data_IF_552745761909
#
_entry.id   IF_552745761909
#
_cell.length_a   1.000
_cell.length_b   1.000
_cell.length_c   1.000
_cell.angle_alpha   90.00
_cell.angle_beta   90.00
_cell.angle_gamma   90.00
#
_symmetry.space_group_name_H-M   'P 1'
#
loop_
_entity.id
_entity.type
_entity.pdbx_description
1 polymer ?
#
# COMPACT_ATOMS: atom_id res chain seq x y z
N UNK A 1 -9.79 -0.33 4.82
CA UNK A 1 -8.49 -0.98 5.19
C UNK A 1 -7.57 -1.46 3.83
N UNK A 2 -6.06 -0.94 4.05
CA UNK A 2 -5.08 -0.98 2.57
C UNK A 2 -5.18 -3.08 2.39
N UNK A 3 -4.51 -3.22 1.48
CA UNK A 3 -4.84 -4.59 1.31
C UNK A 3 -3.22 -4.62 0.13
N UNK A 4 -2.17 -5.75 0.14
CA UNK A 4 -1.52 -5.66 -0.84
C UNK A 4 -1.99 -5.60 -2.24
N UNK A 5 -1.34 -5.24 -3.49
CA UNK A 5 -1.33 -5.16 -4.53
C UNK A 5 -1.35 -6.42 -5.31
N UNK A 6 -1.93 -6.97 -6.19
CA UNK A 6 -2.03 -7.68 -7.18
C UNK A 6 -1.01 -7.80 -7.96
N UNK A 7 0.60 -8.23 -7.80
CA UNK A 7 1.27 -8.03 -8.90
C UNK A 7 2.07 -9.52 -9.09
N UNK A 8 2.05 -9.93 -10.35
CA UNK A 8 2.32 -11.04 -11.02
C UNK A 8 3.28 -12.21 -9.94
N UNK A 9 2.42 -12.55 -8.70
CA UNK A 9 3.41 -13.76 -8.12
C UNK A 9 2.61 -15.18 -8.54
N UNK A 10 4.01 -16.14 -8.58
CA UNK A 10 3.64 -17.64 -8.76
C UNK A 10 3.07 -17.86 -7.43
N UNK A 11 2.35 -17.67 -6.57
CA UNK A 11 1.40 -17.98 -5.19
C UNK A 11 0.66 -16.90 -4.94
N UNK A 12 -0.39 -17.34 -6.00
CA UNK A 12 -1.53 -16.56 -5.52
C UNK A 12 -2.56 -16.68 -4.32
N UNK A 13 -2.46 -18.24 -3.81
CA UNK A 13 -2.71 -18.76 -2.73
C UNK A 13 -2.72 -17.76 -1.34
N UNK A 14 -1.59 -17.50 -0.93
CA UNK A 14 -1.11 -16.84 0.28
C UNK A 14 -2.13 -15.23 0.10
N UNK A 15 -2.27 -14.13 -1.03
CA UNK A 15 -2.61 -13.63 -1.24
C UNK A 15 -4.29 -13.51 -1.44
N UNK A 16 -5.08 -14.43 -1.90
CA UNK A 16 -6.28 -14.75 -1.77
C UNK A 16 -6.58 -14.55 -0.24
N UNK A 17 -5.82 -15.45 0.26
CA UNK A 17 -6.08 -15.63 2.14
C UNK A 17 -5.58 -14.14 3.12
N UNK A 18 -4.76 -13.55 2.53
CA UNK A 18 -4.61 -11.90 3.05
C UNK A 18 -5.82 -11.17 2.80
N UNK A 19 -6.24 -11.08 1.43
CA UNK A 19 -7.38 -10.23 1.17
C UNK A 19 -8.45 -10.79 1.80
N UNK A 20 -8.76 -12.04 1.63
CA UNK A 20 -9.90 -12.60 2.41
C UNK A 20 -10.59 -12.13 3.89
N UNK A 21 -9.06 -11.79 4.37
CA UNK A 21 -9.37 -11.61 6.32
C UNK A 21 -9.36 -9.92 6.05
N UNK A 22 -9.29 -9.51 5.34
CA UNK A 22 -9.43 -7.70 5.33
C UNK A 22 -11.11 -7.35 4.74
N UNK A 23 -11.23 -8.31 3.71
CA UNK A 23 -12.98 -8.75 3.00
C UNK A 23 -13.26 -8.92 3.89
N UNK A 24 -13.55 -9.73 4.65
CA UNK A 24 -14.30 -10.16 6.14
C UNK A 24 -14.49 -9.01 7.14
N UNK A 25 -13.38 -7.93 7.42
CA UNK A 25 -13.27 -6.56 8.39
C UNK A 25 -14.09 -5.77 7.54
N UNK A 26 -14.28 -5.49 6.27
CA UNK A 26 -14.47 -4.19 5.41
C UNK A 26 -15.82 -4.14 5.48
N UNK A 27 -16.64 -3.16 5.54
CA UNK A 27 -17.76 -2.76 5.03
C UNK A 27 -18.13 -2.99 3.77
N UNK A 28 -17.51 -1.93 2.78
CA UNK A 28 -17.52 -1.68 1.98
C UNK A 28 -16.25 -2.13 1.05
N UNK A 29 -16.32 -2.94 -0.37
CA UNK A 29 -15.03 -3.37 -0.85
C UNK A 29 -14.65 -2.90 -2.14
N UNK A 30 -13.80 -2.21 -2.26
CA UNK A 30 -13.36 -1.03 -3.44
C UNK A 30 -12.30 -1.55 -3.91
N UNK A 31 -12.52 -2.54 -5.21
CA UNK A 31 -11.26 -2.48 -6.51
C UNK A 31 -10.57 -1.90 -7.27
N UNK A 32 -9.48 -1.62 -6.69
CA UNK A 32 -9.10 -0.60 -8.06
C UNK A 32 -8.07 -1.24 -9.19
N UNK A 33 -7.83 -0.65 -10.54
CA UNK A 33 -7.49 -1.47 -11.66
C UNK A 33 -7.07 -0.46 -12.20
N UNK A 34 -6.45 -0.81 -12.72
CA UNK A 34 -5.35 0.64 -13.54
C UNK A 34 -6.13 0.03 -14.79
N UNK A 35 -6.54 1.03 -15.51
CA UNK A 35 -7.51 0.96 -17.02
C UNK A 35 -6.25 0.61 -17.84
N UNK A 36 -5.13 1.34 -18.04
CA UNK A 36 -3.96 1.32 -19.13
C UNK A 36 -3.55 0.23 -19.71
N UNK A 37 -4.28 -0.96 -18.89
CA UNK A 37 -3.16 -2.45 -18.86
C UNK A 37 -4.49 -3.57 -19.23
N UNK A 38 -4.42 -4.54 -19.83
CA UNK A 38 -5.12 -5.14 -20.20
C UNK A 38 -5.46 -5.82 -18.56
N UNK A 39 -6.79 -6.55 -18.30
CA UNK A 39 -6.95 -7.38 -17.19
C UNK A 39 -6.94 -8.39 -17.49
N UNK A 40 -5.58 -8.80 -16.82
CA UNK A 40 -4.96 -10.43 -16.37
C UNK A 40 -5.44 -11.27 -15.29
N UNK A 41 -6.55 -10.28 -14.51
CA UNK A 41 -6.62 -11.45 -13.30
C UNK A 41 -7.84 -10.97 -12.77
N UNK A 42 -8.58 -11.16 -13.70
CA UNK A 42 -9.94 -11.46 -13.50
C UNK A 42 -10.90 -12.83 -13.08
N UNK A 43 -10.23 -14.03 -13.12
CA UNK A 43 -10.25 -15.12 -12.44
C UNK A 43 -10.09 -15.28 -10.90
N UNK A 44 -9.37 -14.24 -10.37
CA UNK A 44 -8.63 -13.95 -8.86
C UNK A 44 -9.46 -13.05 -8.63
N UNK A 45 -9.93 -11.94 -9.25
CA UNK A 45 -10.93 -11.22 -8.65
C UNK A 45 -12.18 -11.56 -8.30
N UNK A 46 -12.96 -12.36 -9.23
CA UNK A 46 -14.15 -13.42 -9.20
C UNK A 46 -14.06 -13.96 -7.89
N UNK A 47 -13.49 -14.59 -7.46
CA UNK A 47 -12.89 -15.52 -6.06
C UNK A 47 -13.16 -14.45 -4.94
N UNK A 48 -12.38 -13.59 -5.05
CA UNK A 48 -12.58 -12.14 -3.80
C UNK A 48 -13.98 -12.23 -3.81
N UNK A 49 -14.87 -11.71 -4.85
CA UNK A 49 -15.92 -10.99 -4.93
C UNK A 49 -16.86 -11.94 -5.06
N UNK A 50 -16.66 -13.33 -4.92
CA UNK A 50 -17.91 -14.31 -4.62
C UNK A 50 -17.72 -14.63 -3.71
N UNK A 51 -16.57 -14.65 -2.37
CA UNK A 51 -16.48 -14.58 -1.00
C UNK A 51 -17.58 -14.16 -0.64
N UNK A 52 -18.03 -12.96 -1.24
CA UNK A 52 -18.59 -12.51 -0.03
C UNK A 52 -19.82 -11.24 -0.59
N UNK A 53 -20.90 -11.09 -0.23
CA UNK A 53 -22.50 -10.35 -0.21
C UNK A 53 -22.42 -8.97 -0.02
N UNK A 54 -21.34 -8.09 0.41
CA UNK A 54 -21.14 -6.79 1.13
C UNK A 54 -20.73 -6.24 -0.09
N UNK A 55 -21.50 -5.06 -0.36
CA UNK A 55 -21.42 -3.94 -0.97
C UNK A 55 -19.80 -4.03 -1.88
N UNK A 56 -19.94 -3.69 -3.39
CA UNK A 56 -18.56 -3.50 -4.31
C UNK A 56 -18.85 -2.29 -5.14
N UNK A 57 -17.54 -2.13 -5.00
CA UNK A 57 -17.43 -1.20 -6.41
C UNK A 57 -16.04 -1.31 -6.76
N UNK A 58 -15.98 -1.42 -8.48
CA UNK A 58 -14.90 -1.03 -9.19
C UNK A 58 -14.62 0.39 -9.52
N UNK A 59 -13.21 0.39 -9.39
CA UNK A 59 -12.83 1.74 -9.65
C UNK A 59 -11.54 1.30 -11.01
N UNK A 60 -11.79 2.07 -12.09
CA UNK A 60 -10.59 1.92 -13.46
C UNK A 60 -10.14 3.40 -12.93
N UNK A 61 -8.97 3.46 -12.26
CA UNK A 61 -7.84 4.02 -12.33
C UNK A 61 -7.10 4.64 -13.69
N UNK A 62 -6.35 5.80 -13.20
CA UNK A 62 -5.41 6.01 -14.52
C UNK A 62 -6.12 6.22 -15.85
N UNK A 63 -7.48 7.07 -15.36
CA UNK A 63 -8.36 7.39 -16.81
C UNK A 63 -7.37 8.62 -17.60
N UNK A 64 -6.70 9.28 -17.11
CA UNK A 64 -5.45 9.87 -17.73
C UNK A 64 -4.59 9.51 -18.50
N UNK A 65 -4.53 8.16 -18.69
CA UNK A 65 -3.42 7.82 -20.13
C UNK A 65 -4.30 6.90 -20.93
N UNK A 66 -5.46 7.30 -20.82
CA UNK A 66 -6.31 6.36 -22.08
C UNK A 66 -7.40 7.37 -22.62
N UNK A 67 -7.85 6.94 -23.94
CA UNK A 67 -9.38 7.64 -24.61
C UNK A 67 -10.40 6.97 -24.17
N UNK A 68 -11.56 7.76 -24.00
CA UNK A 68 -12.56 7.37 -23.91
C UNK A 68 -13.06 5.93 -24.73
N UNK A 69 -12.75 5.90 -25.71
CA UNK A 69 -13.07 4.95 -26.25
C UNK A 69 -12.46 3.23 -25.48
N UNK A 70 -11.30 3.99 -25.65
CA UNK A 70 -10.18 2.53 -24.91
C UNK A 70 -10.98 2.11 -23.56
N UNK A 71 -11.29 3.13 -22.64
CA UNK A 71 -11.81 3.20 -21.33
C UNK A 71 -13.05 2.13 -21.70
N UNK A 72 -14.28 2.64 -22.49
CA UNK A 72 -15.42 1.74 -22.86
C UNK A 72 -15.14 0.55 -23.20
N UNK A 73 -14.09 0.14 -24.35
CA UNK A 73 -13.69 -1.15 -24.74
C UNK A 73 -13.22 -1.97 -23.32
N UNK A 74 -12.72 -1.35 -22.87
CA UNK A 74 -12.02 -2.63 -21.34
C UNK A 74 -13.36 -3.08 -20.76
N UNK A 75 -14.24 -2.15 -20.40
CA UNK A 75 -15.24 -2.47 -19.90
C UNK A 75 -15.96 -3.20 -20.00
N UNK A 76 -16.32 -3.45 -21.55
CA UNK A 76 -17.43 -3.99 -22.55
C UNK A 76 -17.06 -5.41 -22.29
N UNK A 77 -15.54 -5.36 -23.03
CA UNK A 77 -14.50 -7.27 -22.87
C UNK A 77 -15.05 -7.55 -21.63
N UNK A 78 -15.24 -6.90 -20.45
CA UNK A 78 -14.96 -7.89 -18.87
C UNK A 78 -16.42 -7.91 -18.59
N UNK A 79 -16.62 -9.07 -18.64
CA UNK A 79 -18.15 -9.94 -17.98
C UNK A 79 -17.85 -10.14 -16.57
N UNK A 80 -16.54 -9.32 -15.99
CA UNK A 80 -16.80 -9.85 -14.54
C UNK A 80 -17.27 -8.23 -13.78
N UNK A 81 -17.39 -7.43 -14.73
CA UNK A 81 -17.77 -5.90 -14.43
C UNK A 81 -18.99 -5.99 -13.70
N UNK A 82 -19.98 -6.36 -14.05
CA UNK A 82 -21.14 -7.04 -13.71
C UNK A 82 -21.39 -7.87 -12.48
N UNK A 83 -20.34 -8.05 -11.39
CA UNK A 83 -20.33 -8.49 -10.63
C UNK A 83 -20.35 -7.74 -9.33
N UNK A 84 -20.23 -6.01 -9.67
CA UNK A 84 -20.52 -4.49 -8.68
C UNK A 84 -21.32 -4.15 -8.86
N UNK A 85 -21.54 -3.76 -8.05
CA UNK A 85 -22.66 -2.31 -7.10
C UNK A 85 -22.66 -1.18 -8.25
N UNK A 86 -21.11 -0.94 -8.33
CA UNK A 86 -21.22 0.52 -9.12
C UNK A 86 -19.55 0.65 -9.34
N UNK A 87 -19.90 1.04 -10.85
CA UNK A 87 -18.20 1.50 -11.52
C UNK A 87 -17.68 3.15 -11.71
N UNK A 88 -16.82 3.34 -10.93
CA UNK A 88 -16.18 4.46 -11.08
C UNK A 88 -14.68 4.66 -12.16
N UNK A 89 -14.95 5.65 -12.43
CA UNK A 89 -13.31 6.54 -13.69
C UNK A 89 -12.68 7.14 -12.81
N UNK A 90 -11.57 7.13 -12.59
CA UNK A 90 -10.78 8.34 -11.45
C UNK A 90 -9.62 8.31 -12.40
N UNK A 91 -9.05 9.65 -12.18
CA UNK A 91 -7.57 9.55 -12.03
C UNK A 91 -6.87 10.36 -10.58
N UNK A 92 -6.42 9.20 -9.90
CA UNK A 92 -5.92 9.70 -8.48
C UNK A 92 -4.41 10.69 -8.82
N UNK A 93 -3.69 10.61 -9.57
CA UNK A 93 -2.56 11.52 -9.79
C UNK A 93 -3.04 13.04 -10.22
N UNK A 94 -4.50 12.94 -11.16
CA UNK A 94 -4.93 14.52 -11.24
C UNK A 94 -6.14 14.92 -10.19
N UNK A 95 -6.63 13.60 -9.42
CA UNK A 95 -7.47 14.56 -8.65
C UNK A 95 -9.21 14.31 -9.47
N UNK A 96 -9.12 13.63 -10.19
CA UNK A 96 -10.73 13.58 -11.19
C UNK A 96 -11.17 12.32 -10.59
N UNK A 97 -12.59 12.92 -10.25
CA UNK A 97 -13.65 12.25 -9.84
C UNK A 97 -13.71 11.64 -8.33
N UNK A 98 -12.67 11.61 -7.98
CA UNK A 98 -12.25 11.04 -6.49
C UNK A 98 -13.63 11.68 -5.35
N UNK A 99 -13.55 13.16 -5.69
CA UNK A 99 -15.37 13.22 -4.72
C UNK A 99 -16.62 12.30 -5.19
N UNK A 100 -17.07 11.87 -6.29
CA UNK A 100 -17.91 11.23 -6.63
C UNK A 100 -17.98 10.07 -6.07
N UNK A 101 -16.62 9.01 -6.26
CA UNK A 101 -16.07 7.85 -5.85
C UNK A 101 -15.93 7.82 -4.22
N UNK A 102 -15.72 8.92 -3.61
CA UNK A 102 -16.05 8.99 -2.13
C UNK A 102 -17.21 8.93 -1.86
N UNK A 103 -18.56 9.92 -2.50
CA UNK A 103 -19.94 9.87 -2.12
C UNK A 103 -20.25 8.92 -2.06
N UNK A 104 -19.99 7.59 -3.63
CA UNK A 104 -20.40 6.37 -3.69
C UNK A 104 -19.72 5.67 -2.43
N UNK A 105 -18.82 5.55 -1.93
CA UNK A 105 -18.53 4.57 -1.13
C UNK A 105 -19.12 5.25 0.09
N UNK A 106 -19.62 5.89 1.06
CA UNK A 106 -20.45 6.45 1.80
C UNK A 106 -22.15 6.24 1.86
N UNK A 107 -22.34 6.41 0.61
CA UNK A 107 -23.75 5.05 0.20
C UNK A 107 -24.19 4.36 0.69
N UNK A 108 -23.01 3.43 0.28
CA UNK A 108 -22.68 2.13 0.51
C UNK A 108 -22.46 1.53 2.45
N UNK A 109 -22.27 2.50 3.19
CA UNK A 109 -21.64 2.21 4.50
C UNK A 109 -22.90 2.10 5.33
N UNK A 110 -22.88 1.37 6.26
CA UNK A 110 -23.92 1.09 7.31
C UNK A 110 -24.47 2.12 8.04
N UNK A 111 -25.49 2.64 8.09
CA UNK A 111 -25.14 3.84 9.57
C UNK A 111 -25.38 3.21 10.79
N UNK A 112 -24.18 4.34 11.36
CA UNK A 112 -23.00 4.01 12.93
C UNK A 112 -23.02 5.09 13.22
N UNK A 113 -23.23 4.81 14.89
CA UNK A 113 -22.65 6.06 15.42
C UNK A 113 -21.19 5.93 15.51
N UNK A 114 -21.08 7.45 14.95
CA UNK A 114 -19.56 7.78 15.19
C UNK A 114 -18.95 7.53 16.01
N UNK A 115 -17.79 6.43 16.18
CA UNK A 115 -16.92 6.56 17.61
C UNK A 115 -16.21 8.00 17.52
N UNK A 116 -16.70 8.69 18.58
CA UNK A 116 -15.56 10.32 18.82
C UNK A 116 -14.52 9.68 19.68
N UNK A 117 -13.99 8.90 20.23
CA UNK A 117 -12.89 8.23 20.76
C UNK A 117 -11.86 7.24 19.65
N UNK A 118 -12.28 7.17 18.62
CA UNK A 118 -11.24 6.97 17.53
C UNK A 118 -10.53 8.89 17.11
N UNK A 119 -9.56 9.25 17.45
CA UNK A 119 -9.10 10.24 17.40
C UNK A 119 -8.09 9.87 15.95
N UNK A 120 -8.70 10.58 15.00
CA UNK A 120 -8.20 10.80 13.56
C UNK A 120 -6.60 11.48 13.62
N UNK A 121 -5.76 11.37 14.77
CA UNK A 121 -4.72 11.52 14.54
C UNK A 121 -4.41 9.73 14.21
N UNK A 122 -3.75 9.20 12.88
CA UNK A 122 -3.66 8.35 12.39
C UNK A 122 -2.90 7.03 13.72
N UNK A 123 -3.95 6.37 13.95
CA UNK A 123 -3.64 5.21 15.12
C UNK A 123 -2.30 4.10 14.77
N UNK A 124 -1.54 4.73 14.15
CA UNK A 124 -0.44 4.02 13.28
C UNK A 124 0.47 4.41 14.70
N UNK A 125 1.42 3.94 15.94
CA UNK A 125 2.27 3.65 16.58
C UNK A 125 3.29 4.69 16.08
N UNK A 126 3.95 5.68 16.49
CA UNK A 126 5.40 6.00 15.95
C UNK A 126 6.45 5.51 15.19
N UNK A 127 6.24 4.26 16.12
CA UNK A 127 7.42 2.66 15.49
C UNK A 127 6.84 2.59 13.99
N UNK A 128 5.36 2.20 13.74
CA UNK A 128 4.95 2.10 12.37
C UNK A 128 5.19 2.84 11.74
N UNK A 129 4.86 4.12 12.05
CA UNK A 129 5.02 5.40 11.50
C UNK A 129 5.84 5.92 10.68
N UNK A 130 7.19 5.74 11.52
CA UNK A 130 8.69 5.51 11.36
C UNK A 130 9.18 4.20 10.61
N UNK A 131 8.29 3.26 10.53
CA UNK A 131 8.91 2.62 9.92
C UNK A 131 8.46 2.12 8.24
N UNK A 132 7.18 2.60 8.29
CA UNK A 132 6.86 3.33 7.02
C UNK A 132 7.43 4.04 5.64
N UNK A 133 8.05 5.26 6.98
CA UNK A 133 8.91 6.32 5.94
C UNK A 133 10.00 5.70 5.56
N UNK A 134 11.02 5.10 5.86
CA UNK A 134 12.02 3.87 5.98
C UNK A 134 11.84 3.19 4.56
N UNK A 135 10.60 2.22 5.20
CA UNK A 135 10.45 1.47 3.81
C UNK A 135 9.94 2.03 2.36
N UNK A 136 9.60 3.52 2.77
CA UNK A 136 9.19 3.56 1.41
C UNK A 136 10.81 4.17 0.96
N UNK A 137 11.50 4.63 1.43
CA UNK A 137 12.99 4.87 0.90
C UNK A 137 13.47 3.58 0.25
N UNK A 138 13.31 2.82 0.83
CA UNK A 138 13.76 1.06 0.29
C UNK A 138 13.28 0.99 -0.98
N UNK A 139 11.59 1.21 -1.05
CA UNK A 139 11.23 1.24 -2.42
C UNK A 139 11.89 1.67 -3.56
N UNK A 140 11.80 3.17 -3.27
CA UNK A 140 12.74 4.34 -3.85
C UNK A 140 13.97 3.99 -4.43
N UNK A 141 14.70 3.07 -4.14
CA UNK A 141 16.19 3.03 -4.16
C UNK A 141 16.41 1.48 -4.59
N UNK A 142 15.65 1.08 -4.22
CA UNK A 142 15.64 -0.39 -4.79
C UNK A 142 14.82 -0.91 -6.34
N UNK A 143 15.00 -0.80 -7.08
CA UNK A 143 14.43 -0.64 -8.38
C UNK A 143 14.33 -1.93 -9.21
N UNK A 144 14.12 -3.12 -8.35
CA UNK A 144 13.55 -4.43 -8.23
C UNK A 144 12.40 -5.19 -7.54
N UNK A 145 12.25 -6.17 -7.56
CA UNK A 145 11.18 -7.12 -6.87
C UNK A 145 11.62 -6.83 -5.52
N UNK A 146 12.22 -6.94 -4.73
CA UNK A 146 13.07 -7.29 -3.29
C UNK A 146 12.05 -6.12 -2.64
N UNK A 147 11.55 -4.89 -3.04
CA UNK A 147 10.99 -4.39 -1.29
C UNK A 147 9.99 -4.81 -1.35
N UNK A 148 8.80 -6.08 -1.93
CA UNK A 148 8.08 -6.40 -0.87
C UNK A 148 8.24 -7.78 -0.17
N UNK A 149 9.37 -8.03 -0.28
CA UNK A 149 10.22 -9.21 0.83
C UNK A 149 10.78 -8.25 1.98
N UNK A 150 11.11 -7.28 1.75
CA UNK A 150 11.75 -6.48 3.11
C UNK A 150 10.64 -5.88 3.83
N UNK A 151 10.72 -6.26 4.98
CA UNK A 151 9.79 -5.44 6.35
C UNK A 151 10.82 -4.69 7.07
N UNK A 152 10.26 -3.29 7.29
CA UNK A 152 11.04 -2.59 8.60
C UNK A 152 10.26 -2.57 9.42
N UNK A 153 11.30 -2.60 10.65
CA UNK A 153 10.61 -2.40 12.12
C UNK A 153 11.19 -1.41 12.72
N UNK A 154 10.87 -0.83 13.62
CA UNK A 154 11.45 0.14 14.74
C UNK A 154 11.25 -0.28 15.99
N UNK A 155 12.04 -0.54 16.46
CA UNK A 155 12.13 -1.51 17.70
C UNK A 155 12.74 -0.47 19.07
N UNK A 156 13.22 0.61 18.72
CA UNK A 156 13.97 1.46 20.03
C UNK A 156 13.37 2.87 19.45
N UNK A 157 13.06 4.34 20.38
CA UNK A 157 12.78 5.57 19.98
C UNK A 157 13.36 6.10 21.14
N UNK A 158 14.66 7.00 21.29
CA UNK A 158 14.87 7.97 22.49
C UNK A 158 14.78 9.87 22.20
N UNK A 159 14.52 10.13 23.15
CA UNK A 159 14.48 11.22 22.92
C UNK A 159 15.48 11.85 23.50
N UNK A 160 16.81 12.70 23.24
CA UNK A 160 17.65 13.49 23.58
C UNK A 160 17.55 15.17 23.65
N UNK A 161 18.49 15.81 24.47
CA UNK A 161 17.84 17.12 25.03
C UNK A 161 17.45 18.12 23.25
N UNK A 162 18.32 17.84 22.61
CA UNK A 162 17.88 18.49 21.24
C UNK A 162 17.50 17.54 20.16
N UNK A 163 17.49 16.29 19.87
CA UNK A 163 17.75 15.58 19.18
C UNK A 163 16.76 14.13 19.26
N UNK A 164 16.39 13.12 18.41
CA UNK A 164 15.76 11.76 18.45
C UNK A 164 16.67 11.41 18.07
N UNK A 165 16.56 9.97 18.79
CA UNK A 165 17.66 8.54 17.78
C UNK A 165 16.25 8.06 17.83
N UNK A 166 16.35 7.53 16.41
CA UNK A 166 15.26 5.95 16.06
C UNK A 166 16.26 4.85 15.93
N UNK A 167 15.68 3.90 16.08
CA UNK A 167 16.60 2.60 15.55
C UNK A 167 15.92 1.84 14.76
N UNK A 168 16.13 1.28 13.82
CA UNK A 168 15.37 0.62 13.39
C UNK A 168 16.17 -1.19 12.29
N UNK A 169 15.16 -2.40 12.18
CA UNK A 169 15.99 -2.93 11.75
C UNK A 169 15.46 -3.40 10.25
N UNK A 170 15.68 -3.79 8.87
CA UNK A 170 15.47 -4.16 7.89
C UNK A 170 15.77 -5.37 7.39
N UNK A 171 14.97 -6.15 7.70
CA UNK A 171 14.28 -7.44 7.50
C UNK A 171 14.50 -7.61 5.92
N UNK A 172 15.33 -8.74 5.36
CA UNK A 172 15.15 -9.36 4.30
C UNK A 172 15.40 -10.83 4.01
N UNK A 173 14.70 -11.17 3.27
CA UNK A 173 14.61 -12.59 3.15
C UNK A 173 15.86 -13.73 3.44
N UNK A 174 17.02 -13.14 2.43
CA UNK A 174 18.17 -13.87 2.46
C UNK A 174 19.08 -13.08 2.30
N UNK A 175 20.62 -13.72 2.29
CA UNK A 175 21.85 -12.67 2.38
C UNK A 175 22.16 -11.89 0.94
N UNK A 176 21.43 -12.81 -0.04
CA UNK A 176 21.73 -11.91 -1.42
C UNK A 176 21.13 -10.53 -1.72
N UNK A 177 19.54 -10.93 -1.16
CA UNK A 177 19.26 -9.72 -0.40
C UNK A 177 19.54 -8.27 0.66
N UNK A 178 20.14 -8.87 1.48
CA UNK A 178 21.50 -8.03 2.83
C UNK A 178 22.16 -7.17 1.75
N UNK A 179 23.12 -7.93 0.90
CA UNK A 179 24.20 -7.25 0.18
C UNK A 179 23.51 -6.62 -0.94
N UNK A 180 22.06 -6.53 -1.27
CA UNK A 180 21.81 -5.37 -2.59
C UNK A 180 20.88 -4.70 -1.61
N UNK A 181 20.50 -4.58 -0.04
CA UNK A 181 20.14 -3.29 0.37
C UNK A 181 21.36 -2.93 0.83
N UNK A 182 22.35 -3.35 1.34
CA UNK A 182 23.82 -2.70 1.65
C UNK A 182 24.08 -2.08 0.63
N UNK A 183 24.46 -2.57 -0.40
CA UNK A 183 24.80 -2.31 -1.54
C UNK A 183 26.18 -2.09 -1.63
N UNK A 184 27.03 -1.90 -2.65
CA UNK A 184 28.83 -1.38 -2.24
C UNK A 184 28.76 -0.57 -1.45
N UNK A 185 29.91 -0.98 -0.68
CA UNK A 185 30.48 -0.27 0.44
C UNK A 185 29.20 0.41 0.94
N UNK A 186 28.52 -0.46 1.53
CA UNK A 186 26.92 0.22 2.29
C UNK A 186 26.40 1.76 1.37
N UNK A 187 26.38 2.15 -0.01
CA UNK A 187 26.38 3.02 -0.86
C UNK A 187 25.12 3.44 -0.75
N UNK A 188 23.98 1.94 -0.84
CA UNK A 188 22.49 1.73 -0.85
C UNK A 188 22.05 1.99 0.60
N UNK A 189 22.19 1.23 1.27
CA UNK A 189 21.64 1.62 2.55
C UNK A 189 21.99 2.84 3.37
N UNK A 190 23.02 3.81 3.03
CA UNK A 190 23.38 5.26 3.30
C UNK A 190 22.36 6.14 2.61
N UNK A 191 21.80 5.83 1.19
CA UNK A 191 21.04 6.64 0.43
C UNK A 191 19.75 6.14 1.18
N UNK A 192 19.54 5.23 1.62
CA UNK A 192 17.85 4.77 2.27
C UNK A 192 17.97 6.14 3.28
N UNK A 193 18.79 5.51 4.07
CA UNK A 193 18.68 6.30 5.45
C UNK A 193 18.94 7.87 5.06
N UNK A 194 19.58 8.19 4.74
CA UNK A 194 19.40 9.97 3.71
C UNK A 194 18.19 10.55 3.58
N UNK A 195 17.50 9.75 2.93
CA UNK A 195 16.05 9.82 2.34
C UNK A 195 14.90 9.47 3.33
N UNK A 196 14.87 8.14 4.03
CA UNK A 196 13.94 8.41 5.48
C UNK A 196 14.32 8.95 6.23
N UNK A 197 15.40 9.69 6.65
CA UNK A 197 15.87 10.82 7.98
C UNK A 197 15.55 12.06 7.15
N UNK A 198 15.44 12.20 6.24
CA UNK A 198 15.13 13.49 5.05
C UNK A 198 13.26 13.71 5.37
N UNK A 199 12.72 12.86 4.96
CA UNK A 199 11.18 12.72 5.06
C UNK A 199 10.78 12.82 6.67
N UNK A 200 11.39 12.06 7.27
CA UNK A 200 11.30 11.73 8.85
C UNK A 200 11.58 13.89 9.69
N UNK A 201 12.42 14.29 9.52
CA UNK A 201 12.13 15.09 9.76
C UNK A 201 11.44 16.55 9.38
N UNK A 202 11.14 16.05 8.62
CA UNK A 202 10.29 16.80 7.88
C UNK A 202 8.81 17.11 8.43
N UNK A 203 8.06 15.86 8.50
CA UNK A 203 7.01 15.34 9.03
C UNK A 203 7.20 15.52 10.37
N UNK A 204 7.98 14.95 11.20
CA UNK A 204 8.16 15.06 12.69
C UNK A 204 8.62 16.58 13.16
N UNK A 205 9.04 17.75 12.08
CA UNK A 205 9.41 18.88 12.45
C UNK A 205 10.55 18.60 13.83
N UNK A 206 11.73 18.06 14.03
CA UNK A 206 12.64 18.02 14.68
C UNK A 206 13.93 17.31 14.11
N UNK A 207 15.17 17.48 14.66
CA UNK A 207 15.88 16.79 13.96
C UNK A 207 15.87 14.96 14.63
N UNK A 208 16.79 14.46 13.69
CA UNK A 208 16.51 12.87 14.15
C UNK A 208 17.79 12.29 13.77
N UNK A 209 18.50 11.52 14.49
CA UNK A 209 19.42 10.24 14.06
C UNK A 209 18.55 9.18 13.79
N UNK A 210 18.60 8.66 12.69
CA UNK A 210 18.22 7.25 12.10
C UNK A 210 19.59 6.39 12.21
N UNK A 211 19.35 5.28 12.32
CA UNK A 211 20.52 4.05 12.89
C UNK A 211 19.72 2.96 12.33
N UNK A 212 19.99 2.32 10.70
CA UNK A 212 19.51 1.08 10.58
C UNK A 212 20.28 -0.05 10.31
N UNK A 213 19.92 -1.02 10.83
CA UNK A 213 20.72 -2.25 10.53
C UNK A 213 19.52 -3.38 9.83
N UNK A 214 20.51 -4.23 8.70
CA UNK A 214 20.35 -4.74 8.13
C UNK A 214 20.11 -6.20 8.80
N UNK A 215 19.02 -7.09 8.43
CA UNK A 215 19.02 -8.89 9.61
C UNK A 215 18.63 -9.64 8.45
N UNK A 216 18.66 -10.95 8.41
CA UNK A 216 18.20 -11.79 7.92
C UNK A 216 17.54 -12.14 8.72
N UNK A 217 15.75 -12.22 8.26
CA UNK A 217 14.47 -12.88 9.07
C UNK A 217 14.41 -14.35 8.39
N UNK A 218 14.49 -15.41 9.11
CA UNK A 218 13.97 -16.97 8.37
C UNK A 218 12.24 -16.66 9.06
N UNK A 219 12.13 -16.43 8.25
CA UNK A 219 9.80 -16.20 7.48
C UNK A 219 10.28 -17.40 6.81
#
# INVERSE_FOLDING_TARGET
IDTPGLYNKKNNTNFINDVNVEVKRSDVIVIILDISIHLFYEEILEKIIKSTKKPKILVFNKIDKVSQEFAIEQVNKSNFVKNFDEIYYVSALKNKNINNLLDGIVAKLPEGNFDNSINFETNISKDVFFSELTREAVFKYLNQELPYQIYVKTYKFEKEKRNYKIYQIIYVKNDNHKKIVLGKNGNVIKKIGIAARKEIEKLFKHKVSLFLDVQTSKQ
#
